data_IF_119254941179
#
_entry.id   IF_119254941179
#
_cell.length_a   1.000
_cell.length_b   1.000
_cell.length_c   1.000
_cell.angle_alpha   90.00
_cell.angle_beta   90.00
_cell.angle_gamma   90.00
#
_symmetry.space_group_name_H-M   'P 1'
#
loop_
_entity.id
_entity.type
_entity.pdbx_description
1 polymer ?
#
# COMPACT_ATOMS: atom_id res chain seq x y z
N UNK A 1 -53.95 13.79 -69.28
CA UNK A 1 -53.61 14.78 -68.63
C UNK A 1 -53.49 14.14 -67.32
N UNK A 2 -52.14 14.20 -66.45
CA UNK A 2 -51.77 14.37 -65.23
C UNK A 2 -52.28 12.87 -64.38
N UNK A 3 -51.40 12.14 -63.36
CA UNK A 3 -49.91 12.26 -63.12
C UNK A 3 -49.52 11.13 -62.86
N UNK A 4 -48.00 10.85 -62.69
CA UNK A 4 -47.39 10.27 -61.75
C UNK A 4 -47.60 10.46 -60.45
N UNK A 5 -47.12 9.91 -59.34
CA UNK A 5 -45.58 9.17 -59.25
C UNK A 5 -44.96 7.72 -58.38
N UNK A 6 -44.05 7.48 -58.69
CA UNK A 6 -43.12 6.57 -58.04
C UNK A 6 -43.17 6.40 -56.73
N UNK A 7 -42.21 4.57 -56.15
CA UNK A 7 -42.57 3.80 -54.94
C UNK A 7 -40.96 3.71 -55.42
N UNK A 8 -39.94 5.04 -54.22
CA UNK A 8 -38.80 4.59 -54.11
C UNK A 8 -38.47 3.55 -53.29
N UNK A 9 -37.60 2.08 -53.68
CA UNK A 9 -36.88 1.19 -52.38
C UNK A 9 -36.31 1.64 -52.04
N UNK A 10 -36.33 1.23 -50.43
CA UNK A 10 -35.38 1.46 -49.38
C UNK A 10 -34.22 0.64 -48.85
N UNK A 11 -33.09 1.33 -48.79
CA UNK A 11 -31.88 0.95 -48.71
C UNK A 11 -31.59 1.18 -47.19
N UNK A 12 -32.37 0.08 -46.44
CA UNK A 12 -31.47 0.31 -45.21
C UNK A 12 -29.96 0.26 -44.56
N UNK A 13 -29.10 1.11 -44.92
CA UNK A 13 -27.96 1.39 -44.22
C UNK A 13 -28.15 1.18 -42.60
N UNK A 14 -27.65 -0.64 -42.24
CA UNK A 14 -27.11 -0.87 -40.85
C UNK A 14 -25.83 0.30 -40.18
N UNK A 15 -25.83 1.24 -39.76
CA UNK A 15 -24.72 1.65 -39.45
C UNK A 15 -24.33 1.24 -37.71
N UNK A 16 -23.53 0.52 -38.04
CA UNK A 16 -22.64 -0.23 -36.63
C UNK A 16 -22.00 0.58 -36.06
N UNK A 17 -22.54 0.94 -34.83
CA UNK A 17 -21.64 1.98 -34.04
C UNK A 17 -20.70 1.37 -32.93
N UNK A 18 -19.85 1.33 -33.38
CA UNK A 18 -18.54 0.91 -32.48
C UNK A 18 -18.51 2.05 -31.58
N UNK A 19 -18.53 1.70 -30.25
CA UNK A 19 -18.41 2.39 -29.06
C UNK A 19 -17.11 1.98 -29.26
N UNK A 20 -16.06 2.58 -29.76
CA UNK A 20 -14.65 2.60 -28.74
C UNK A 20 -14.98 3.61 -27.46
N UNK A 21 -14.87 2.51 -26.65
CA UNK A 21 -14.62 2.77 -25.20
C UNK A 21 -13.16 3.16 -25.46
N UNK A 22 -12.43 4.42 -25.36
CA UNK A 22 -11.42 4.82 -25.05
C UNK A 22 -11.50 5.02 -23.59
N UNK A 23 -9.83 4.07 -22.90
CA UNK A 23 -9.46 3.89 -22.03
C UNK A 23 -9.14 5.00 -21.41
N UNK A 24 -9.94 5.03 -19.95
CA UNK A 24 -9.58 6.63 -19.54
C UNK A 24 -7.96 6.60 -18.95
N UNK A 25 -7.31 7.98 -19.56
CA UNK A 25 -6.39 8.38 -19.49
C UNK A 25 -5.88 8.51 -18.41
N UNK A 26 -4.98 7.85 -17.94
CA UNK A 26 -3.70 7.36 -17.13
C UNK A 26 -3.04 8.91 -16.28
N UNK A 27 -3.68 9.14 -14.80
CA UNK A 27 -3.77 10.43 -13.99
C UNK A 27 -2.39 10.36 -13.32
N UNK A 28 -1.62 11.28 -13.94
CA UNK A 28 -0.01 11.43 -13.34
C UNK A 28 -0.32 13.15 -13.07
N UNK A 29 0.72 13.48 -12.13
CA UNK A 29 1.01 14.93 -12.48
C UNK A 29 1.94 15.39 -13.14
N UNK A 30 3.29 14.66 -12.88
CA UNK A 30 4.37 14.85 -13.56
C UNK A 30 5.24 13.40 -14.04
N UNK A 31 4.98 12.44 -13.31
CA UNK A 31 5.48 11.13 -13.97
C UNK A 31 4.95 10.86 -15.16
N UNK A 32 5.36 10.15 -16.21
CA UNK A 32 5.42 10.24 -17.71
C UNK A 32 4.90 8.63 -17.40
N UNK A 33 3.70 8.69 -18.80
CA UNK A 33 2.84 7.59 -18.89
C UNK A 33 2.86 7.35 -20.24
N UNK A 34 3.84 7.71 -21.17
CA UNK A 34 4.18 7.78 -22.61
C UNK A 34 4.68 6.11 -22.80
N UNK A 35 5.05 5.60 -22.08
CA UNK A 35 6.16 4.56 -22.18
C UNK A 35 5.64 3.32 -21.05
N UNK A 36 4.77 2.55 -21.57
CA UNK A 36 4.10 1.72 -20.72
C UNK A 36 4.00 0.03 -21.05
N UNK A 37 4.91 -1.20 -20.91
CA UNK A 37 4.95 -2.10 -21.48
C UNK A 37 4.08 -2.79 -20.64
N UNK A 38 3.25 -3.97 -21.20
CA UNK A 38 2.57 -5.04 -20.77
C UNK A 38 3.12 -6.26 -20.87
N UNK A 39 2.89 -7.65 -19.78
CA UNK A 39 3.47 -8.57 -20.45
C UNK A 39 2.03 -9.40 -21.57
N UNK A 40 2.90 -10.66 -22.44
CA UNK A 40 1.61 -10.95 -23.22
C UNK A 40 0.58 -11.83 -22.37
N UNK A 41 0.91 -12.06 -20.86
CA UNK A 41 0.40 -12.74 -20.01
C UNK A 41 -0.39 -12.21 -18.33
N UNK A 42 -0.81 -12.51 -17.58
CA UNK A 42 -1.49 -11.67 -16.53
C UNK A 42 -0.06 -11.18 -16.11
N UNK A 43 -0.30 -10.22 -15.51
CA UNK A 43 0.40 -9.30 -14.93
C UNK A 43 0.83 -9.70 -13.63
N UNK A 44 1.94 -9.68 -12.94
CA UNK A 44 2.70 -10.40 -11.03
C UNK A 44 2.70 -8.93 -10.65
N UNK A 45 3.30 -8.17 -11.31
CA UNK A 45 3.26 -6.52 -10.22
C UNK A 45 3.83 -5.58 -11.52
N UNK A 46 3.79 -4.59 -10.74
CA UNK A 46 4.73 -3.22 -11.69
C UNK A 46 6.07 -2.48 -11.34
N UNK A 47 6.29 -2.27 -12.48
CA UNK A 47 8.49 -2.30 -12.05
C UNK A 47 7.93 -0.77 -12.86
N UNK A 48 8.72 0.54 -11.83
CA UNK A 48 9.10 1.89 -12.53
C UNK A 48 10.53 1.40 -12.65
N UNK A 49 10.77 1.70 -14.18
CA UNK A 49 12.21 1.40 -14.81
C UNK A 49 12.44 2.95 -15.19
N UNK A 50 13.55 3.39 -14.15
CA UNK A 50 13.99 4.79 -14.33
C UNK A 50 15.58 4.85 -15.09
N UNK A 51 15.54 4.97 -16.34
CA UNK A 51 16.22 5.66 -17.28
C UNK A 51 17.43 5.65 -16.29
N UNK A 52 19.26 5.70 -17.13
CA UNK A 52 20.18 6.62 -16.65
C UNK A 52 20.15 8.31 -17.30
N UNK A 53 21.13 8.94 -17.49
CA UNK A 53 21.94 10.01 -17.46
C UNK A 53 21.43 10.15 -18.85
N UNK A 54 21.59 9.59 -19.92
CA UNK A 54 21.57 9.49 -20.97
C UNK A 54 19.61 9.61 -21.76
N UNK A 55 19.01 9.25 -20.76
CA UNK A 55 17.89 9.04 -21.15
C UNK A 55 17.24 7.49 -21.25
N UNK A 56 15.91 7.68 -22.03
CA UNK A 56 15.53 6.02 -22.41
C UNK A 56 16.23 5.38 -23.57
N UNK A 57 17.08 4.44 -23.57
CA UNK A 57 17.64 4.21 -24.92
C UNK A 57 17.53 2.14 -24.99
N UNK A 58 18.02 1.92 -26.04
CA UNK A 58 17.80 0.40 -26.44
C UNK A 58 17.96 -0.41 -25.20
N UNK A 59 18.93 -0.07 -24.44
CA UNK A 59 19.41 -0.66 -23.42
C UNK A 59 18.18 -1.13 -22.04
N UNK A 60 17.91 0.40 -21.71
CA UNK A 60 16.16 -0.07 -20.87
C UNK A 60 15.22 -0.13 -21.52
N UNK A 61 15.33 -0.57 -22.79
CA UNK A 61 13.61 -1.26 -23.68
C UNK A 61 14.42 -2.69 -23.30
N UNK A 62 15.71 -3.20 -23.67
CA UNK A 62 15.71 -4.57 -23.37
C UNK A 62 15.55 -4.91 -22.14
N UNK A 63 16.13 -4.24 -20.82
CA UNK A 63 15.53 -4.68 -19.85
C UNK A 63 13.62 -4.58 -19.32
N UNK A 64 12.80 -3.76 -20.17
CA UNK A 64 11.79 -4.09 -20.58
C UNK A 64 11.04 -4.84 -21.21
N UNK A 65 11.67 -5.45 -22.01
CA UNK A 65 10.87 -6.72 -22.40
C UNK A 65 11.73 -8.23 -22.24
N UNK A 66 12.66 -8.07 -21.09
CA UNK A 66 13.06 -9.37 -20.27
C UNK A 66 11.97 -9.14 -18.95
N UNK A 67 11.71 -8.15 -18.33
CA UNK A 67 11.01 -7.72 -17.34
C UNK A 67 9.50 -8.46 -18.24
N UNK A 68 8.82 -7.51 -18.93
CA UNK A 68 7.40 -8.12 -19.69
C UNK A 68 7.73 -9.72 -19.85
N UNK A 69 8.52 -10.20 -20.30
CA UNK A 69 8.37 -11.88 -20.86
C UNK A 69 8.49 -12.64 -19.16
N UNK A 70 8.95 -11.87 -17.99
CA UNK A 70 8.53 -12.79 -16.55
C UNK A 70 7.46 -12.44 -16.09
N UNK A 71 6.26 -11.42 -16.66
CA UNK A 71 4.75 -11.43 -16.52
C UNK A 71 5.05 -9.75 -15.43
N UNK A 72 5.90 -8.96 -15.42
CA UNK A 72 6.12 -7.85 -15.20
C UNK A 72 5.14 -6.68 -16.02
N UNK A 73 4.40 -6.05 -15.60
CA UNK A 73 4.09 -4.44 -16.49
C UNK A 73 5.16 -3.54 -15.67
N UNK A 74 5.61 -2.91 -17.10
CA UNK A 74 6.99 -1.95 -16.92
C UNK A 74 6.74 -0.61 -17.44
N UNK A 75 6.75 0.22 -16.42
CA UNK A 75 6.65 1.64 -16.14
C UNK A 75 8.12 2.17 -16.55
N UNK A 76 7.77 2.80 -18.00
CA UNK A 76 9.33 3.16 -18.23
C UNK A 76 9.42 4.74 -18.24
N UNK A 77 10.61 4.97 -17.68
CA UNK A 77 10.78 6.87 -17.24
C UNK A 77 12.33 7.46 -17.84
N UNK A 78 11.73 8.32 -18.82
CA UNK A 78 12.76 8.64 -19.59
C UNK A 78 13.26 9.71 -18.52
N UNK A 79 14.17 9.84 -17.68
CA UNK A 79 14.98 10.71 -16.29
C UNK A 79 15.01 11.99 -16.82
N UNK A 80 15.57 12.28 -18.31
CA UNK A 80 15.83 13.49 -18.63
C UNK A 80 13.86 14.10 -18.88
N UNK A 81 13.36 13.47 -19.62
CA UNK A 81 11.51 13.81 -19.71
C UNK A 81 11.26 14.39 -17.97
N UNK A 82 11.16 13.17 -17.52
CA UNK A 82 10.58 13.62 -16.08
C UNK A 82 11.27 14.60 -15.39
N UNK A 83 12.41 14.64 -14.98
CA UNK A 83 12.81 16.16 -14.68
C UNK A 83 12.76 17.78 -15.38
N UNK A 84 12.53 17.15 -16.25
CA UNK A 84 11.73 18.42 -17.39
C UNK A 84 10.46 18.69 -16.99
N UNK A 85 9.29 18.03 -16.72
CA UNK A 85 8.29 18.29 -15.54
C UNK A 85 8.21 18.32 -14.50
N UNK A 86 9.00 18.00 -13.87
CA UNK A 86 8.90 18.26 -12.27
C UNK A 86 9.45 19.79 -12.78
N UNK A 87 10.45 20.13 -13.20
CA UNK A 87 11.07 21.40 -13.27
C UNK A 87 9.53 22.45 -13.41
N UNK A 88 8.71 22.09 -14.18
CA UNK A 88 7.20 22.76 -14.68
C UNK A 88 6.08 23.19 -13.26
N UNK A 89 6.22 22.39 -12.27
CA UNK A 89 6.10 22.17 -10.81
C UNK A 89 5.85 23.36 -10.24
N UNK A 90 4.95 24.33 -9.33
CA UNK A 90 4.95 25.28 -8.83
C UNK A 90 4.97 25.34 -7.07
N UNK A 91 4.80 24.09 -6.78
CA UNK A 91 4.85 23.70 -5.62
C UNK A 91 6.25 23.95 -4.53
N UNK A 92 5.95 23.75 -3.10
CA UNK A 92 7.25 24.21 -2.24
C UNK A 92 8.28 23.00 -2.36
N UNK A 93 7.31 21.88 -2.60
CA UNK A 93 8.76 20.69 -2.97
C UNK A 93 7.85 19.66 -3.66
N UNK A 94 8.53 18.54 -4.61
CA UNK A 94 8.29 18.07 -4.86
C UNK A 94 7.88 16.46 -4.37
N UNK A 95 6.46 15.97 -4.45
CA UNK A 95 6.28 14.61 -3.67
C UNK A 95 6.16 13.54 -4.82
N UNK A 96 7.07 13.05 -5.34
CA UNK A 96 6.69 12.24 -6.28
C UNK A 96 6.60 10.37 -6.40
N UNK A 97 6.32 10.58 -4.98
CA UNK A 97 5.90 8.75 -4.49
C UNK A 97 4.29 9.05 -4.85
N UNK A 98 3.70 9.79 -4.62
CA UNK A 98 2.11 10.23 -5.14
C UNK A 98 1.87 9.66 -6.44
N UNK A 99 2.24 10.33 -7.41
CA UNK A 99 2.14 9.65 -8.62
C UNK A 99 2.65 8.34 -8.94
N UNK A 100 3.73 7.61 -8.03
CA UNK A 100 4.11 6.32 -8.51
C UNK A 100 2.97 5.55 -7.79
N UNK A 101 2.40 5.90 -6.90
CA UNK A 101 1.41 5.28 -5.95
C UNK A 101 -0.02 5.19 -6.84
N UNK A 102 -0.76 6.01 -7.32
CA UNK A 102 -1.37 6.55 -8.11
C UNK A 102 -1.49 5.72 -9.71
N UNK A 103 -0.65 6.01 -9.86
CA UNK A 103 0.07 5.22 -11.42
C UNK A 103 -0.49 3.73 -11.44
N UNK A 104 0.07 3.03 -10.05
CA UNK A 104 0.88 1.80 -10.05
C UNK A 104 -0.86 0.96 -9.49
N UNK A 105 -1.50 2.14 -8.38
CA UNK A 105 -3.22 1.43 -8.99
C UNK A 105 -3.68 1.12 -9.72
N UNK A 106 -3.94 2.42 -10.61
CA UNK A 106 -4.37 2.63 -12.14
C UNK A 106 -4.25 1.11 -12.73
N UNK A 107 -2.56 0.94 -12.80
CA UNK A 107 -2.27 -0.08 -13.43
C UNK A 107 -2.67 -1.66 -12.97
N UNK A 108 -2.45 -1.95 -11.82
CA UNK A 108 -3.26 -2.86 -10.92
C UNK A 108 -4.60 -3.04 -11.48
N UNK A 109 -5.75 -2.05 -11.48
CA UNK A 109 -6.80 -1.78 -12.19
C UNK A 109 -6.65 -2.31 -13.42
N UNK A 110 -6.55 -1.66 -14.27
CA UNK A 110 -6.55 -2.08 -15.76
C UNK A 110 -5.96 -2.71 -16.54
N UNK A 111 -5.23 -3.83 -15.87
CA UNK A 111 -4.57 -5.23 -16.12
C UNK A 111 -5.08 -6.46 -15.38
N UNK A 112 -6.36 -6.08 -14.71
CA UNK A 112 -7.05 -7.16 -14.40
C UNK A 112 -6.05 -7.61 -13.02
N UNK A 113 -5.16 -7.02 -12.52
CA UNK A 113 -4.52 -7.66 -11.72
C UNK A 113 -5.05 -8.25 -10.13
N UNK A 114 -4.77 -9.59 -10.41
CA UNK A 114 -5.95 -10.00 -8.69
C UNK A 114 -5.21 -9.67 -7.66
N UNK A 115 -3.90 -9.41 -7.10
CA UNK A 115 -3.00 -9.16 -6.67
C UNK A 115 -2.40 -7.83 -6.40
N UNK A 116 -2.68 -7.03 -5.83
CA UNK A 116 -2.14 -5.97 -5.41
C UNK A 116 -0.95 -5.93 -4.45
N UNK A 117 0.35 -5.95 -4.90
CA UNK A 117 1.69 -5.51 -4.60
C UNK A 117 2.59 -3.84 -5.08
N UNK A 118 2.60 -3.29 -3.69
CA UNK A 118 3.55 -2.29 -4.29
C UNK A 118 4.45 -2.54 -5.14
N UNK A 119 4.81 -1.26 -6.00
CA UNK A 119 5.76 -1.44 -7.00
C UNK A 119 7.07 -1.28 -6.92
N UNK A 120 8.08 -2.03 -7.64
CA UNK A 120 9.57 -2.03 -7.50
C UNK A 120 9.81 -0.43 -8.48
N UNK A 121 10.61 0.10 -7.97
CA UNK A 121 11.45 1.19 -8.17
C UNK A 121 13.30 0.82 -8.64
N UNK A 122 13.32 1.08 -9.91
CA UNK A 122 14.66 0.77 -10.12
C UNK A 122 14.94 1.54 -11.09
N UNK A 123 16.39 1.69 -10.74
CA UNK A 123 17.20 2.47 -12.62
C UNK A 123 18.92 2.42 -12.05
N UNK A 124 19.60 2.93 -13.26
CA UNK A 124 21.28 2.95 -13.09
C UNK A 124 21.29 4.21 -13.33
N UNK A 125 22.94 4.88 -12.31
CA UNK A 125 23.13 6.19 -12.44
C UNK A 125 22.55 7.18 -11.95
N UNK A 126 21.86 8.05 -12.73
CA UNK A 126 21.34 8.46 -12.67
C UNK A 126 19.88 8.32 -11.71
N UNK A 127 19.17 7.57 -12.47
CA UNK A 127 17.99 6.73 -12.35
C UNK A 127 18.08 6.32 -11.12
N UNK A 128 19.10 5.46 -10.54
CA UNK A 128 19.32 4.48 -9.34
C UNK A 128 19.54 5.66 -8.22
N UNK A 129 19.80 7.20 -8.60
CA UNK A 129 20.00 7.91 -7.75
C UNK A 129 18.72 8.61 -7.12
N UNK A 130 17.72 8.54 -8.21
CA UNK A 130 16.47 9.09 -8.07
C UNK A 130 15.79 8.19 -7.48
N UNK A 131 15.67 6.66 -7.39
CA UNK A 131 15.16 5.99 -6.34
C UNK A 131 15.79 5.89 -5.07
N UNK A 132 16.86 6.22 -5.00
CA UNK A 132 17.64 6.33 -3.63
C UNK A 132 16.83 7.56 -3.29
N UNK A 133 16.62 8.71 -3.90
CA UNK A 133 15.28 9.89 -3.28
C UNK A 133 14.52 9.91 -3.45
N UNK A 134 13.59 8.96 -3.94
CA UNK A 134 12.35 8.54 -3.97
C UNK A 134 12.05 7.44 -2.47
N UNK A 135 12.74 6.93 -2.47
CA UNK A 135 12.78 6.20 -1.14
C UNK A 135 12.57 7.06 0.38
N UNK A 136 13.53 8.29 -0.25
CA UNK A 136 13.48 9.17 1.13
C UNK A 136 12.27 9.88 1.06
N UNK A 137 11.18 9.77 0.74
CA UNK A 137 10.08 10.52 0.25
C UNK A 137 9.04 9.21 1.08
N UNK A 138 9.29 8.07 0.96
CA UNK A 138 8.36 6.79 0.84
C UNK A 138 7.94 6.30 1.99
N UNK A 139 6.37 6.75 2.19
CA UNK A 139 5.44 6.05 2.99
C UNK A 139 5.97 4.53 3.58
N UNK A 140 5.91 3.84 4.53
CA UNK A 140 6.05 2.63 4.71
C UNK A 140 5.29 1.74 3.44
N UNK A 141 5.81 0.67 3.53
CA UNK A 141 4.55 -0.47 2.54
C UNK A 141 4.10 0.24 0.94
N UNK A 142 4.80 1.55 0.83
CA UNK A 142 4.22 2.68 -0.44
C UNK A 142 4.84 1.80 -1.92
N UNK A 143 6.05 0.98 -1.77
CA UNK A 143 7.37 0.44 -2.66
C UNK A 143 7.21 -0.91 -1.93
N UNK A 144 7.35 -2.17 -3.40
CA UNK A 144 8.03 -2.75 -2.85
C UNK A 144 9.65 -2.92 -2.55
N UNK A 145 10.50 -2.37 -3.47
CA UNK A 145 11.54 -2.84 -3.17
C UNK A 145 12.31 -1.48 -4.15
N UNK A 146 13.48 -0.49 -3.45
CA UNK A 146 14.06 -0.11 -4.33
C UNK A 146 15.27 -0.67 -4.36
N UNK A 147 15.68 -0.56 -5.79
CA UNK A 147 16.98 -0.97 -6.74
C UNK A 147 17.51 0.18 -7.39
N UNK A 148 18.81 0.59 -7.00
CA UNK A 148 19.84 1.28 -7.27
C UNK A 148 21.48 0.55 -8.19
N UNK A 149 21.35 0.49 -8.87
CA UNK A 149 23.03 -0.11 -9.79
C UNK A 149 23.34 1.47 -10.21
N UNK A 150 24.80 1.50 -9.30
CA UNK A 150 25.26 2.15 -9.69
C UNK A 150 25.24 3.66 -9.43
N UNK A 151 24.22 4.45 -7.97
CA UNK A 151 23.93 5.47 -7.69
C UNK A 151 25.22 6.52 -7.56
N UNK A 152 24.47 7.60 -8.10
CA UNK A 152 25.51 9.11 -8.25
C UNK A 152 24.91 9.40 -6.99
N UNK A 153 25.34 10.77 -6.94
CA UNK A 153 25.18 11.43 -5.38
C UNK A 153 23.80 13.11 -5.49
N UNK A 154 23.60 13.86 -6.66
CA UNK A 154 23.49 14.58 -6.81
C UNK A 154 22.10 14.48 -7.77
N UNK A 155 20.56 14.57 -6.99
CA UNK A 155 19.65 15.21 -8.16
C UNK A 155 19.33 16.41 -8.50
N UNK A 156 19.11 16.86 -9.88
CA UNK A 156 19.64 18.42 -10.41
C UNK A 156 18.04 18.89 -10.56
N UNK A 157 17.34 18.91 -9.70
CA UNK A 157 16.29 19.43 -9.51
C UNK A 157 16.40 20.96 -9.00
N UNK A 158 15.61 22.01 -9.42
CA UNK A 158 15.58 23.29 -8.12
C UNK A 158 14.82 23.71 -7.24
N UNK A 159 13.48 22.85 -7.54
CA UNK A 159 12.74 22.38 -6.29
C UNK A 159 12.78 21.37 -5.65
N UNK A 160 13.07 21.52 -4.26
CA UNK A 160 13.69 20.36 -3.42
C UNK A 160 12.45 18.91 -3.56
N UNK A 161 12.61 18.12 -2.42
CA UNK A 161 11.68 17.35 -2.71
C UNK A 161 11.10 17.22 -1.16
N UNK A 162 9.88 16.76 -1.33
CA UNK A 162 9.48 16.65 0.12
C UNK A 162 9.52 15.40 1.08
N UNK A 163 10.43 15.79 2.11
CA UNK A 163 11.00 14.72 2.56
C UNK A 163 11.82 15.37 4.17
N UNK A 164 11.50 14.41 4.86
CA UNK A 164 12.18 15.54 6.58
C UNK A 164 13.46 14.40 6.28
N UNK A 165 14.43 13.87 5.63
CA UNK A 165 15.69 13.48 5.30
C UNK A 165 16.16 14.79 5.13
N UNK A 166 17.84 14.59 5.72
CA UNK A 166 18.59 15.52 5.31
C UNK A 166 18.74 15.86 4.02
N UNK A 167 18.94 17.41 3.34
CA UNK A 167 19.31 17.80 2.24
C UNK A 167 20.25 18.79 2.06
N UNK A 168 21.40 18.34 1.28
CA UNK A 168 22.58 19.20 1.07
C UNK A 168 22.22 19.85 -0.29
N UNK A 169 22.43 21.14 -0.36
CA UNK A 169 22.46 21.81 -1.89
C UNK A 169 23.56 22.02 -1.96
N UNK A 170 24.26 21.60 -3.34
CA UNK A 170 25.08 21.41 -3.91
C UNK A 170 25.05 22.12 -5.24
N UNK A 171 26.34 22.19 -6.00
CA UNK A 171 26.70 22.70 -7.13
C UNK A 171 25.70 21.74 -8.52
N UNK A 172 24.67 22.16 -8.77
CA UNK A 172 23.38 21.90 -9.74
C UNK A 172 22.58 20.66 -9.12
N UNK A 173 22.36 20.46 -7.67
CA UNK A 173 21.20 20.03 -7.46
C UNK A 173 21.36 19.90 -5.68
N UNK A 174 20.86 18.73 -5.20
CA UNK A 174 20.64 18.46 -3.80
C UNK A 174 21.11 17.27 -3.84
N UNK A 175 21.53 16.58 -2.81
CA UNK A 175 21.97 15.58 -2.09
C UNK A 175 21.02 15.44 -1.01
N UNK A 176 20.70 13.96 -1.13
CA UNK A 176 19.41 13.46 -0.39
C UNK A 176 19.77 12.34 0.58
N UNK A 177 20.10 12.72 1.74
CA UNK A 177 19.62 11.42 2.73
C UNK A 177 18.50 10.29 2.69
N UNK A 178 18.21 9.39 4.08
CA UNK A 178 17.50 9.06 3.75
C UNK A 178 16.41 9.29 5.39
N UNK A 179 15.36 9.27 5.52
CA UNK A 179 14.53 9.25 7.12
C UNK A 179 15.40 8.51 8.06
N UNK A 180 15.70 9.45 8.89
CA UNK A 180 16.11 8.39 10.44
C UNK A 180 15.00 7.29 10.94
N UNK A 181 15.41 6.09 11.43
CA UNK A 181 14.74 5.03 11.67
C UNK A 181 14.88 4.00 10.78
N UNK A 182 13.84 3.16 10.83
CA UNK A 182 13.37 1.87 9.99
C UNK A 182 13.60 2.39 8.64
N UNK A 183 14.09 1.99 7.84
CA UNK A 183 13.56 2.00 6.46
C UNK A 183 12.60 1.50 5.77
N UNK A 184 11.58 2.78 4.79
CA UNK A 184 10.28 2.42 4.26
C UNK A 184 9.89 1.22 3.57
N UNK A 185 10.95 0.75 2.37
CA UNK A 185 10.80 -0.12 2.07
C UNK A 185 12.59 -1.25 1.85
N UNK A 186 12.66 -2.38 1.29
CA UNK A 186 14.03 -3.12 1.31
C UNK A 186 14.78 -2.13 -0.01
N UNK A 187 15.98 -2.05 0.22
CA UNK A 187 16.98 -1.12 -0.44
C UNK A 187 18.15 -1.93 -1.00
N UNK A 188 18.31 -1.92 -1.94
CA UNK A 188 19.71 -2.61 -2.94
C UNK A 188 20.36 -1.68 -3.57
N UNK A 189 21.44 -1.63 -2.85
CA UNK A 189 22.48 -0.97 -3.83
C UNK A 189 23.71 -2.03 -4.64
N UNK A 190 23.93 -1.92 -6.24
CA UNK A 190 24.61 -2.76 -6.69
C UNK A 190 25.47 -1.78 -7.52
N UNK A 191 26.63 -2.40 -7.24
CA UNK A 191 28.29 -1.78 -7.64
C UNK A 191 28.65 -2.70 -8.94
N UNK A 192 29.10 -2.02 -9.76
CA UNK A 192 29.51 -2.82 -10.91
C UNK A 192 31.03 -2.26 -11.25
N UNK A 193 31.78 -2.81 -11.53
CA UNK A 193 33.07 -2.22 -11.68
C UNK A 193 33.41 -0.75 -12.51
N UNK A 194 32.16 0.10 -13.31
CA UNK A 194 31.93 1.46 -13.71
C UNK A 194 31.43 2.02 -12.67
N UNK A 195 31.15 1.68 -11.45
CA UNK A 195 30.51 2.30 -10.20
C UNK A 195 30.92 4.23 -10.38
N UNK A 196 30.87 4.79 -10.01
CA UNK A 196 31.09 6.74 -9.83
C UNK A 196 31.25 6.75 -8.69
N UNK A 197 32.73 7.26 -8.22
CA UNK A 197 33.15 7.01 -6.78
C UNK A 197 32.80 7.52 -5.65
N UNK A 198 32.07 8.80 -5.92
CA UNK A 198 31.14 9.53 -5.47
C UNK A 198 29.94 9.07 -4.53
N UNK A 199 29.27 8.67 -6.11
CA UNK A 199 28.08 7.99 -5.91
C UNK A 199 28.40 6.45 -4.84
N UNK A 200 29.33 6.04 -4.96
CA UNK A 200 29.72 4.98 -3.70
C UNK A 200 29.87 5.35 -2.33
N UNK A 201 30.84 6.13 -2.61
CA UNK A 201 31.16 6.90 -1.17
C UNK A 201 29.78 7.37 -0.30
N UNK A 202 28.70 8.41 -1.13
CA UNK A 202 27.18 8.88 -0.56
C UNK A 202 26.62 7.58 -0.47
N UNK A 203 26.67 5.92 -1.05
CA UNK A 203 25.54 5.45 -0.80
C UNK A 203 26.60 4.40 0.53
N UNK A 204 27.66 4.33 0.91
CA UNK A 204 28.45 4.14 2.11
C UNK A 204 27.89 4.97 2.93
N UNK A 205 28.08 6.22 2.87
CA UNK A 205 27.38 6.96 4.11
C UNK A 205 25.88 6.99 4.23
N UNK A 206 25.09 6.35 3.37
CA UNK A 206 23.45 6.14 3.55
C UNK A 206 24.00 5.00 4.83
N UNK A 207 24.50 3.67 4.33
CA UNK A 207 24.54 2.22 4.93
C UNK A 207 25.08 2.86 6.39
N UNK A 208 25.66 3.40 6.58
CA UNK A 208 26.04 3.82 8.09
C UNK A 208 24.94 4.56 8.93
N UNK A 209 24.28 5.25 8.35
CA UNK A 209 22.84 5.73 8.82
C UNK A 209 21.87 4.22 9.10
N UNK A 210 21.96 3.43 7.61
CA UNK A 210 21.00 2.77 7.94
C UNK A 210 21.51 1.19 7.55
N UNK A 211 22.26 0.10 8.88
CA UNK A 211 22.62 -0.91 8.38
C UNK A 211 22.26 -1.99 7.47
N UNK A 212 20.69 -1.86 7.15
CA UNK A 212 19.64 -2.50 6.41
C UNK A 212 19.42 -2.24 4.92
N UNK A 213 20.29 -1.41 4.84
CA UNK A 213 20.63 -1.03 2.74
C UNK A 213 21.55 -2.62 2.64
N UNK A 214 21.13 -3.23 1.44
CA UNK A 214 21.86 -4.43 1.26
C UNK A 214 22.71 -3.71 0.08
N UNK A 215 24.11 -4.35 0.31
CA UNK A 215 25.16 -3.67 -0.59
C UNK A 215 25.32 -4.99 -1.38
N UNK A 216 25.47 -4.77 -2.94
CA UNK A 216 26.12 -6.03 -3.18
C UNK A 216 27.44 -5.24 -5.08
N UNK A 217 28.42 -6.30 -4.67
CA UNK A 217 29.01 -5.72 -6.16
C UNK A 217 28.95 -7.34 -7.10
N UNK A 218 29.26 -6.98 -8.73
CA UNK A 218 28.86 -7.66 -9.70
C UNK A 218 30.21 -7.26 -10.84
N UNK A 219 30.77 -8.46 -10.87
CA UNK A 219 31.60 -8.17 -12.14
C UNK A 219 31.15 -7.89 -13.39
N UNK A 220 30.05 -8.17 -13.53
CA UNK A 220 29.02 -7.88 -15.37
C UNK A 220 28.94 -6.07 -14.95
N UNK A 221 28.39 -5.57 -16.26
CA UNK A 221 28.15 -4.58 -16.38
C UNK A 221 26.86 -3.78 -15.69
N UNK A 222 26.70 -3.03 -15.74
CA UNK A 222 25.58 -1.99 -14.83
C UNK A 222 23.97 -2.48 -15.05
N UNK A 223 23.97 -2.58 -16.99
CA UNK A 223 22.51 -3.18 -17.54
C UNK A 223 22.51 -4.61 -17.17
N UNK A 224 23.39 -5.29 -17.40
CA UNK A 224 23.28 -6.76 -16.66
C UNK A 224 22.90 -7.09 -15.16
N UNK A 225 23.43 -6.58 -14.82
CA UNK A 225 23.23 -5.81 -12.89
C UNK A 225 22.07 -5.91 -12.40
N UNK A 226 21.21 -4.85 -13.38
CA UNK A 226 19.97 -4.48 -12.94
C UNK A 226 19.13 -5.14 -13.68
N UNK A 227 19.28 -5.95 -14.82
CA UNK A 227 18.19 -7.37 -14.85
C UNK A 227 18.39 -8.60 -14.58
N UNK A 228 19.07 -9.05 -13.56
CA UNK A 228 19.73 -10.16 -13.05
C UNK A 228 18.83 -9.71 -11.44
N UNK A 229 19.08 -8.26 -10.83
CA UNK A 229 18.43 -8.18 -9.70
C UNK A 229 17.01 -7.74 -10.01
N UNK A 230 16.51 -6.91 -10.69
CA UNK A 230 15.19 -6.90 -11.07
C UNK A 230 14.31 -8.01 -11.72
N UNK A 231 14.86 -8.78 -12.23
CA UNK A 231 14.12 -10.49 -12.32
C UNK A 231 13.95 -11.25 -11.42
N UNK A 232 15.60 -11.12 -10.30
CA UNK A 232 14.89 -12.03 -9.03
C UNK A 232 13.97 -11.19 -7.88
N UNK A 233 14.05 -10.17 -8.27
CA UNK A 233 12.87 -9.48 -7.09
C UNK A 233 11.52 -9.48 -7.76
N UNK A 234 11.01 -9.26 -9.26
CA UNK A 234 9.93 -9.54 -10.00
C UNK A 234 9.26 -11.40 -9.29
N UNK A 235 10.41 -12.05 -9.75
CA UNK A 235 10.38 -13.71 -9.20
C UNK A 235 9.62 -13.57 -7.97
N UNK A 236 10.63 -13.18 -6.72
CA UNK A 236 10.18 -13.10 -5.26
C UNK A 236 9.23 -12.98 -4.91
N UNK A 237 8.48 -11.32 -5.53
CA UNK A 237 7.38 -10.87 -5.31
C UNK A 237 6.40 -11.17 -5.64
N UNK A 238 6.17 -12.30 -7.19
CA UNK A 238 5.05 -13.17 -7.43
C UNK A 238 4.78 -14.21 -6.23
N UNK A 239 6.05 -14.77 -5.45
CA UNK A 239 5.76 -15.78 -5.01
C UNK A 239 5.79 -15.46 -3.35
N UNK A 240 5.65 -14.30 -3.16
CA UNK A 240 5.32 -13.59 -1.66
C UNK A 240 4.10 -14.07 -0.81
N UNK A 241 3.68 -15.26 -0.69
CA UNK A 241 2.63 -15.68 0.16
C UNK A 241 2.86 -16.08 1.01
N UNK A 242 2.15 -15.65 2.24
CA UNK A 242 2.12 -15.87 3.39
C UNK A 242 1.54 -17.71 4.03
N UNK A 243 2.17 -18.19 4.72
CA UNK A 243 1.60 -19.19 5.17
C UNK A 243 0.40 -19.53 5.03
N UNK A 244 -0.51 -18.88 5.38
CA UNK A 244 -2.00 -18.93 4.93
C UNK A 244 -2.78 -17.95 3.98
N UNK A 245 -1.97 -17.78 2.98
CA UNK A 245 -1.90 -17.59 1.61
C UNK A 245 -2.96 -15.91 1.95
N UNK A 246 -2.46 -15.57 2.91
CA UNK A 246 -3.12 -14.08 2.79
C UNK A 246 -2.39 -12.93 3.37
N UNK A 247 -2.80 -12.08 2.92
CA UNK A 247 -1.84 -10.45 3.12
C UNK A 247 -1.77 -9.84 4.61
N UNK A 248 -1.32 -10.99 5.09
CA UNK A 248 -0.98 -10.59 6.70
C UNK A 248 0.68 -10.41 7.61
N UNK A 249 0.87 -9.53 8.08
CA UNK A 249 2.14 -9.50 8.89
C UNK A 249 2.16 -9.74 10.50
N UNK A 250 2.94 -11.25 10.43
CA UNK A 250 2.73 -11.27 12.04
C UNK A 250 4.04 -10.67 12.62
N UNK A 251 3.42 -10.18 13.74
CA UNK A 251 4.94 -9.77 14.29
C UNK A 251 4.68 -10.14 15.85
N UNK A 252 6.05 -10.68 15.69
CA UNK A 252 6.10 -11.46 17.42
C UNK A 252 6.72 -10.60 18.44
N UNK A 253 5.49 -10.90 19.48
CA UNK A 253 5.94 -11.02 21.22
C UNK A 253 5.71 -12.13 21.84
N UNK A 254 7.12 -11.88 23.16
CA UNK A 254 6.85 -12.80 23.93
C UNK A 254 5.32 -12.51 25.10
N UNK A 255 4.31 -13.43 24.66
CA UNK A 255 3.43 -13.03 25.24
C UNK A 255 3.57 -12.63 26.92
N UNK A 256 2.70 -11.59 27.55
CA UNK A 256 2.51 -11.44 28.50
C UNK A 256 1.08 -11.17 29.04
N UNK A 257 0.27 -11.19 28.21
CA UNK A 257 -1.44 -10.94 28.93
C UNK A 257 -2.20 -12.49 28.11
N UNK A 258 -1.81 -13.28 27.38
CA UNK A 258 -2.05 -14.98 27.50
C UNK A 258 -3.13 -13.95 26.54
N UNK A 259 -2.60 -13.54 25.12
CA UNK A 259 -3.82 -12.82 24.06
C UNK A 259 -2.84 -12.09 23.13
N UNK A 260 -3.43 -12.54 22.15
CA UNK A 260 -2.70 -11.93 20.67
C UNK A 260 -3.63 -10.95 20.50
N UNK A 261 -3.56 -10.13 19.23
CA UNK A 261 -4.12 -8.81 18.99
C UNK A 261 -4.25 -9.51 17.23
N UNK A 262 -5.24 -9.10 16.04
CA UNK A 262 -5.90 -8.95 15.07
C UNK A 262 -5.90 -7.59 14.48
N UNK A 263 -5.01 -7.12 13.71
CA UNK A 263 -5.51 -5.34 13.08
C UNK A 263 -5.83 -5.59 11.65
N UNK A 264 -6.99 -5.09 11.47
CA UNK A 264 -7.19 -4.73 10.10
C UNK A 264 -6.79 -3.36 9.54
N UNK A 265 -6.41 -3.35 8.92
CA UNK A 265 -5.67 -1.78 8.29
C UNK A 265 -6.75 -0.77 8.02
N UNK A 266 -6.64 0.00 7.83
CA UNK A 266 -7.23 1.09 6.76
C UNK A 266 -7.28 0.75 5.12
N UNK A 267 -8.20 1.55 4.65
CA UNK A 267 -7.89 0.88 3.08
C UNK A 267 -6.54 1.68 2.54
N UNK A 268 -5.75 2.30 3.10
CA UNK A 268 -4.09 2.36 2.49
C UNK A 268 -3.20 1.10 3.07
N UNK A 269 -3.76 0.17 3.41
CA UNK A 269 -2.98 -0.84 3.76
C UNK A 269 -2.29 -0.93 5.43
N UNK A 270 -1.13 -2.03 5.34
CA UNK A 270 -0.87 -1.54 6.74
C UNK A 270 0.30 -0.71 6.77
N UNK A 271 -0.07 0.37 7.19
CA UNK A 271 0.71 1.39 7.14
C UNK A 271 0.60 2.44 8.37
N UNK A 272 1.43 3.36 8.71
CA UNK A 272 1.54 4.62 9.50
C UNK A 272 0.55 3.59 11.25
N UNK A 273 -0.55 4.40 11.08
CA UNK A 273 -0.94 4.41 12.73
C UNK A 273 -0.84 2.55 12.58
N UNK A 274 -1.31 1.66 12.15
CA UNK A 274 -1.76 0.32 11.77
C UNK A 274 -0.74 -0.01 12.36
N UNK A 275 0.92 0.01 11.71
CA UNK A 275 2.31 -0.36 12.03
C UNK A 275 2.20 -0.20 13.65
N UNK A 276 2.63 1.23 13.78
CA UNK A 276 2.74 1.68 14.79
C UNK A 276 1.65 1.02 16.07
N UNK A 277 0.64 1.05 16.29
CA UNK A 277 -0.24 0.52 17.00
C UNK A 277 0.50 -1.28 17.35
N UNK A 278 0.70 -2.18 15.97
CA UNK A 278 0.83 -3.03 16.14
C UNK A 278 2.48 -3.17 16.94
N UNK A 279 3.56 -2.30 16.59
CA UNK A 279 4.49 -2.25 17.34
C UNK A 279 4.48 -1.51 19.09
N UNK A 280 3.46 -0.84 19.30
CA UNK A 280 3.23 -0.50 20.51
C UNK A 280 2.58 -2.19 21.70
N UNK A 281 1.93 -2.36 20.55
CA UNK A 281 1.05 -3.70 21.41
C UNK A 281 2.41 -4.81 21.96
N UNK A 282 3.56 -5.00 20.70
CA UNK A 282 4.31 -5.76 21.10
C UNK A 282 5.08 -5.21 22.00
N UNK A 283 5.57 -4.23 21.92
CA UNK A 283 6.27 -3.36 23.37
C UNK A 283 5.23 -4.03 24.69
N UNK A 284 3.82 -3.89 24.98
CA UNK A 284 2.94 -4.33 25.81
C UNK A 284 2.99 -5.91 25.90
N UNK A 285 4.18 -6.70 25.35
CA UNK A 285 4.10 -8.08 24.96
C UNK A 285 2.64 -8.79 24.63
N UNK A 286 1.91 -8.21 24.00
CA UNK A 286 0.81 -8.74 23.14
C UNK A 286 1.45 -8.63 21.48
N UNK A 287 1.20 -10.35 20.95
CA UNK A 287 1.86 -10.85 19.64
C UNK A 287 0.60 -10.33 18.71
N UNK A 288 1.21 -9.81 17.54
CA UNK A 288 0.05 -9.18 17.00
C UNK A 288 -0.36 -9.62 15.05
N UNK A 289 -1.03 -9.91 14.67
CA UNK A 289 -1.09 -10.27 13.49
C UNK A 289 -1.68 -9.08 12.68
N UNK A 290 -1.09 -8.33 11.85
CA UNK A 290 -1.62 -7.17 10.79
C UNK A 290 -2.37 -7.57 9.55
N UNK A 291 -3.14 -7.50 8.97
CA UNK A 291 -4.04 -8.01 7.87
C UNK A 291 -4.03 -6.48 7.82
N UNK A 292 -3.29 -6.30 6.27
CA UNK A 292 -3.34 -5.47 4.76
C UNK A 292 -4.64 -5.26 3.83
N UNK A 293 -5.43 -4.61 4.80
CA UNK A 293 -6.71 -4.10 3.96
C UNK A 293 -6.63 -3.96 2.50
N UNK A 294 -5.70 -3.41 1.69
CA UNK A 294 -5.78 -3.02 0.45
C UNK A 294 -5.07 -3.76 -0.23
N UNK A 295 -4.61 -5.10 0.03
CA UNK A 295 -4.27 -5.91 -0.46
C UNK A 295 -5.22 -7.47 -0.51
N UNK A 296 -5.96 -7.41 1.09
CA UNK A 296 -6.88 -8.08 1.23
C UNK A 296 -8.20 -8.11 0.40
N UNK A 297 -8.27 -6.86 -0.14
CA UNK A 297 -9.67 -5.94 -0.36
C UNK A 297 -9.21 -5.76 -1.60
N UNK A 298 -8.30 -5.55 -2.35
CA UNK A 298 -8.05 -5.39 -3.28
C UNK A 298 -8.83 -5.78 -4.28
N UNK A 299 -9.92 -6.94 -4.68
CA UNK A 299 -11.05 -7.57 -4.88
C UNK A 299 -11.72 -8.02 -4.15
N UNK A 300 -13.15 -7.69 -4.41
CA UNK A 300 -14.11 -7.72 -3.56
C UNK A 300 -14.08 -9.32 -2.74
N UNK A 301 -14.20 -8.91 -1.26
CA UNK A 301 -14.80 -10.08 -0.48
C UNK A 301 -15.91 -10.08 0.30
N UNK A 302 -16.94 -11.34 0.71
CA UNK A 302 -17.70 -11.57 1.12
C UNK A 302 -17.71 -11.80 2.68
N UNK A 303 -18.45 -10.92 3.47
CA UNK A 303 -18.24 -10.78 4.92
C UNK A 303 -17.97 -12.53 5.45
N UNK A 304 -18.53 -13.60 4.76
CA UNK A 304 -18.35 -14.73 4.98
C UNK A 304 -17.18 -15.56 5.02
N UNK A 305 -16.93 -15.37 3.34
CA UNK A 305 -15.02 -15.56 3.26
C UNK A 305 -13.90 -14.66 4.31
N UNK A 306 -14.35 -13.40 4.78
CA UNK A 306 -13.72 -12.78 5.58
C UNK A 306 -13.81 -13.18 7.02
N UNK A 307 -14.80 -13.65 7.26
CA UNK A 307 -15.12 -14.36 8.75
C UNK A 307 -14.24 -15.93 8.76
N UNK A 308 -14.17 -16.15 7.52
CA UNK A 308 -13.15 -17.79 7.35
C UNK A 308 -12.19 -17.82 7.73
N UNK A 309 -11.47 -16.54 6.86
CA UNK A 309 -9.98 -16.32 6.93
C UNK A 309 -9.68 -15.88 7.91
N UNK A 310 -10.23 -15.04 8.88
CA UNK A 310 -10.15 -14.50 10.55
C UNK A 310 -10.31 -15.71 11.39
N UNK A 311 -11.01 -16.49 11.22
CA UNK A 311 -11.21 -17.91 12.10
C UNK A 311 -9.72 -18.86 11.88
N UNK A 312 -8.96 -18.90 10.51
CA UNK A 312 -7.95 -19.41 10.23
C UNK A 312 -6.66 -18.71 10.79
N UNK A 313 -7.03 -17.31 10.59
CA UNK A 313 -5.81 -16.51 11.34
C UNK A 313 -5.73 -17.02 12.82
N UNK A 314 -6.96 -16.82 13.97
CA UNK A 314 -7.11 -16.79 15.29
C UNK A 314 -6.45 -18.32 15.06
N UNK A 315 -7.29 -19.50 14.67
CA UNK A 315 -6.81 -20.81 15.18
C UNK A 315 -5.10 -21.31 14.53
N UNK A 316 -4.79 -20.36 13.46
CA UNK A 316 -3.06 -20.97 13.69
C UNK A 316 -2.19 -20.11 14.20
N UNK A 317 -2.72 -18.81 14.56
CA UNK A 317 -1.96 -17.70 15.31
C UNK A 317 -1.75 -18.44 16.81
N UNK A 318 -3.23 -18.46 17.50
CA UNK A 318 -3.10 -18.69 18.65
C UNK A 318 -2.68 -19.56 19.20
N UNK A 319 -2.59 -20.89 18.50
CA UNK A 319 -1.74 -22.00 18.49
C UNK A 319 -0.21 -21.76 18.73
N UNK A 320 0.45 -20.77 17.51
CA UNK A 320 1.57 -21.14 17.01
C UNK A 320 2.57 -20.35 18.19
N UNK A 321 1.62 -19.12 18.90
CA UNK A 321 2.08 -18.25 19.99
C UNK A 321 1.93 -18.91 21.58
N UNK A 322 1.04 -19.74 21.79
CA UNK A 322 0.38 -20.15 23.06
C UNK A 322 -0.87 -19.21 23.84
N UNK A 323 -1.14 -18.57 22.78
CA UNK A 323 -2.38 -17.58 23.75
C UNK A 323 -3.49 -18.19 23.66
N UNK A 324 -4.30 -18.03 24.15
CA UNK A 324 -6.05 -18.60 24.29
C UNK A 324 -6.88 -17.18 24.05
N UNK A 325 -6.38 -15.84 24.18
CA UNK A 325 -7.29 -14.72 23.79
C UNK A 325 -7.51 -13.88 22.57
N UNK A 326 -8.23 -13.11 21.85
CA UNK A 326 -8.18 -12.65 20.60
C UNK A 326 -8.65 -11.12 21.33
N UNK A 327 -7.77 -10.15 20.73
CA UNK A 327 -8.29 -8.79 20.95
C UNK A 327 -8.68 -8.51 19.15
N UNK A 328 -9.70 -8.00 18.18
CA UNK A 328 -9.59 -7.88 17.11
C UNK A 328 -10.02 -6.19 17.50
N UNK A 329 -8.95 -5.62 16.61
CA UNK A 329 -8.82 -4.21 16.11
C UNK A 329 -8.85 -3.91 14.78
N UNK A 330 -9.80 -2.90 14.35
CA UNK A 330 -10.02 -1.99 12.94
C UNK A 330 -9.93 -0.88 13.03
N UNK A 331 -8.76 -0.59 12.12
CA UNK A 331 -8.86 0.94 11.83
C UNK A 331 -9.68 1.63 10.56
N UNK A 332 -10.60 2.17 10.54
CA UNK A 332 -11.16 3.33 9.02
C UNK A 332 -11.60 1.64 8.35
N UNK A 333 -11.43 1.80 7.14
CA UNK A 333 -12.06 0.61 6.19
C UNK A 333 -12.04 -0.90 7.06
N UNK A 334 -10.90 -1.18 8.22
CA UNK A 334 -10.72 -2.68 8.84
C UNK A 334 -12.13 -2.48 10.05
N UNK A 335 -12.15 -0.82 10.89
CA UNK A 335 -13.25 -1.17 11.67
C UNK A 335 -14.62 -1.06 11.33
N UNK A 336 -14.70 -0.84 9.60
CA UNK A 336 -16.19 -1.05 8.95
C UNK A 336 -16.50 -2.29 8.86
N UNK A 337 -15.53 -3.24 8.20
CA UNK A 337 -15.84 -4.51 8.02
C UNK A 337 -15.45 -5.24 9.51
N UNK A 338 -15.46 -5.08 10.09
CA UNK A 338 -15.00 -6.21 11.28
C UNK A 338 -16.48 -6.41 12.17
N UNK A 339 -17.07 -5.52 11.90
CA UNK A 339 -18.65 -6.21 12.90
C UNK A 339 -19.73 -7.19 11.80
N UNK A 340 -19.88 -7.01 10.77
CA UNK A 340 -20.30 -7.99 9.83
C UNK A 340 -19.68 -9.30 10.11
N UNK A 341 -17.83 -9.06 9.77
CA UNK A 341 -17.08 -10.21 9.93
C UNK A 341 -17.68 -10.83 11.36
N UNK A 342 -17.59 -10.30 12.09
CA UNK A 342 -17.45 -10.37 13.81
C UNK A 342 -18.75 -11.58 13.68
N UNK A 343 -20.08 -10.67 13.53
CA UNK A 343 -21.67 -11.95 12.77
C UNK A 343 -21.31 -13.14 12.64
N UNK A 344 -20.81 -13.38 11.28
CA UNK A 344 -20.45 -14.68 10.45
C UNK A 344 -19.45 -15.32 11.56
N UNK A 345 -18.63 -15.37 12.74
CA UNK A 345 -17.94 -16.02 12.89
C UNK A 345 -18.76 -17.41 13.64
N UNK A 346 -17.91 -18.61 14.10
CA UNK A 346 -18.56 -19.40 14.14
C UNK A 346 -18.68 -19.34 15.93
N UNK A 347 -19.50 -19.80 16.93
CA UNK A 347 -19.61 -19.11 18.23
C UNK A 347 -18.04 -19.37 19.02
N UNK A 348 -17.54 -20.69 18.88
CA UNK A 348 -15.95 -21.02 19.86
C UNK A 348 -15.15 -19.73 19.21
N UNK A 349 -14.87 -19.17 18.07
CA UNK A 349 -14.33 -18.01 17.38
C UNK A 349 -14.32 -16.74 18.38
N UNK A 350 -16.18 -16.76 18.55
CA UNK A 350 -16.47 -15.43 19.10
C UNK A 350 -16.19 -15.43 20.28
N UNK A 351 -15.97 -16.52 21.04
CA UNK A 351 -15.77 -16.90 22.91
C UNK A 351 -14.76 -16.09 23.06
N UNK A 352 -13.53 -16.65 22.27
CA UNK A 352 -12.37 -16.22 22.99
C UNK A 352 -11.77 -14.86 21.86
N UNK A 353 -12.50 -14.02 21.53
CA UNK A 353 -12.41 -12.89 21.45
C UNK A 353 -12.72 -12.03 22.56
N UNK A 354 -12.12 -11.00 22.94
CA UNK A 354 -12.22 -10.57 24.12
C UNK A 354 -12.58 -9.11 24.02
N UNK A 355 -12.19 -8.10 22.89
CA UNK A 355 -12.23 -6.57 22.69
C UNK A 355 -12.25 -7.03 21.75
N UNK A 356 -13.49 -6.08 20.64
CA UNK A 356 -13.47 -5.59 19.57
C UNK A 356 -13.21 -3.93 19.34
N UNK A 357 -12.09 -3.15 19.04
CA UNK A 357 -11.85 -1.87 19.40
C UNK A 357 -11.75 -1.36 17.59
N UNK A 358 -12.28 -0.46 17.80
CA UNK A 358 -12.95 0.47 16.23
C UNK A 358 -12.51 1.57 16.27
N UNK A 359 -11.50 2.05 15.52
CA UNK A 359 -10.89 3.17 15.51
C UNK A 359 -11.40 3.97 13.99
N UNK A 360 -12.05 5.19 14.24
CA UNK A 360 -12.28 6.29 13.23
C UNK A 360 -13.83 4.85 12.17
N UNK A 361 -14.60 4.85 12.63
CA UNK A 361 -15.40 3.57 12.49
C UNK A 361 -16.69 4.73 11.88
N UNK A 362 -17.08 3.90 10.67
CA UNK A 362 -17.79 5.00 9.68
C UNK A 362 -19.43 4.20 9.70
N UNK A 363 -20.37 4.88 8.96
CA UNK A 363 -21.51 4.16 8.72
C UNK A 363 -21.88 3.54 7.51
N UNK A 364 -21.10 3.60 6.60
CA UNK A 364 -20.33 2.12 5.21
C UNK A 364 -19.62 1.07 5.74
N UNK A 365 -19.76 -0.28 5.52
CA UNK A 365 -19.00 -1.31 5.33
C UNK A 365 -18.82 -1.75 3.69
N UNK A 366 -18.08 -1.05 2.92
CA UNK A 366 -17.07 -1.66 1.97
C UNK A 366 -16.38 -3.08 1.59
N UNK A 367 -16.61 -4.06 0.87
CA UNK A 367 -15.73 -5.38 1.02
C UNK A 367 -14.80 -5.14 -0.56
N UNK A 368 -14.55 -4.09 -0.35
CA UNK A 368 -13.25 -4.17 -1.76
C UNK A 368 -13.20 -2.16 -2.08
N UNK A 369 -11.97 -1.66 -1.77
CA UNK A 369 -10.80 -0.89 -1.82
C UNK A 369 -10.55 -0.40 -3.19
N UNK A 370 -11.95 0.70 -3.40
CA UNK A 370 -12.06 1.53 -4.66
C UNK A 370 -10.44 2.76 -4.12
N UNK A 371 -9.78 2.75 -4.83
CA UNK A 371 -8.43 3.13 -4.96
C UNK A 371 -8.89 4.74 -6.02
N UNK A 372 -9.44 5.42 -6.40
CA UNK A 372 -9.56 6.83 -7.09
C UNK A 372 -10.51 6.66 -7.50
N UNK A 373 -12.03 6.48 -7.29
CA UNK A 373 -13.32 6.53 -8.00
C UNK A 373 -13.22 6.04 -9.17
N UNK A 374 -12.34 5.18 -9.46
CA UNK A 374 -12.45 4.62 -10.80
C UNK A 374 -13.86 3.53 -11.53
N UNK A 375 -14.41 3.98 -12.04
CA UNK A 375 -15.63 3.80 -12.52
C UNK A 375 -16.70 3.39 -11.85
N UNK A 376 -16.62 4.37 -11.07
CA UNK A 376 -18.38 4.69 -10.23
C UNK A 376 -19.25 3.82 -10.17
N UNK A 377 -18.66 2.10 -9.99
CA UNK A 377 -18.96 1.34 -8.88
C UNK A 377 -18.78 1.66 -7.78
N UNK A 378 -19.75 2.37 -6.37
CA UNK A 378 -20.03 2.25 -5.62
C UNK A 378 -20.59 0.76 -5.31
N UNK A 379 -19.36 -0.03 -4.54
CA UNK A 379 -19.93 -1.66 -4.25
C UNK A 379 -21.55 -1.19 -3.61
N UNK A 380 -21.81 -2.64 -4.06
CA UNK A 380 -23.01 -2.81 -2.77
C UNK A 380 -22.69 -2.75 -1.02
N UNK A 381 -22.63 -1.52 -0.92
CA UNK A 381 -22.43 -1.64 0.41
C UNK A 381 -23.03 -2.26 1.69
N UNK A 382 -22.22 -3.38 2.82
CA UNK A 382 -22.66 -4.56 3.35
C UNK A 382 -23.55 -4.03 4.43
N UNK A 383 -24.28 -2.49 4.25
CA UNK A 383 -25.08 -2.14 5.34
C UNK A 383 -24.03 -1.06 6.27
N UNK A 384 -24.81 -1.04 7.47
CA UNK A 384 -24.08 0.06 8.45
C UNK A 384 -23.73 -1.22 9.38
N UNK A 385 -22.16 -0.59 9.95
CA UNK A 385 -21.41 -1.22 10.83
C UNK A 385 -21.73 -1.27 12.04
N UNK A 386 -22.86 0.08 12.23
CA UNK A 386 -23.56 0.50 13.91
C UNK A 386 -24.56 -0.58 13.94
N UNK A 387 -25.56 -0.97 13.29
CA UNK A 387 -26.32 -1.82 12.96
C UNK A 387 -25.83 -3.50 13.40
N UNK A 388 -24.58 -3.68 13.01
CA UNK A 388 -23.81 -5.30 12.93
C UNK A 388 -23.43 -5.13 14.67
N UNK A 389 -23.26 -4.61 14.83
CA UNK A 389 -22.82 -3.45 16.41
C UNK A 389 -24.09 -4.61 16.97
N UNK A 390 -25.06 -4.16 16.97
CA UNK A 390 -26.27 -4.24 18.12
C UNK A 390 -26.04 -5.76 18.32
N UNK A 391 -25.39 -6.65 17.39
CA UNK A 391 -25.48 -8.24 17.43
C UNK A 391 -24.18 -8.94 18.29
N UNK A 392 -23.38 -7.56 18.60
CA UNK A 392 -22.07 -7.83 19.50
C UNK A 392 -22.01 -7.75 21.14
N UNK A 393 -21.77 -8.88 21.50
CA UNK A 393 -21.72 -8.92 23.21
C UNK A 393 -21.34 -7.29 23.56
N UNK A 394 -22.29 -6.32 24.27
CA UNK A 394 -21.40 -5.07 24.13
C UNK A 394 -20.59 -5.03 25.46
N UNK A 395 -20.08 -5.81 26.07
CA UNK A 395 -18.98 -5.80 26.37
C UNK A 395 -17.39 -5.42 26.20
N UNK A 396 -17.72 -6.23 25.33
CA UNK A 396 -16.41 -6.22 24.36
C UNK A 396 -16.45 -5.05 23.44
N UNK A 397 -17.71 -4.09 23.16
CA UNK A 397 -17.29 -2.84 21.87
C UNK A 397 -16.58 -2.04 22.64
N UNK A 398 -15.32 -1.84 21.96
CA UNK A 398 -14.91 -0.11 22.02
C UNK A 398 -14.83 0.54 21.15
N UNK A 399 -15.06 1.98 20.59
CA UNK A 399 -15.17 2.66 19.53
C UNK A 399 -14.32 3.92 20.03
N UNK A 400 -13.71 4.36 19.16
CA UNK A 400 -12.78 5.31 19.04
C UNK A 400 -12.95 6.40 17.80
N UNK A 401 -13.29 7.79 18.15
CA UNK A 401 -13.28 8.35 17.32
C UNK A 401 -12.32 9.95 17.45
N UNK A 402 -11.92 10.59 16.42
CA UNK A 402 -11.62 12.01 16.54
C UNK A 402 -12.98 13.08 16.21
N UNK A 403 -12.73 13.94 17.22
CA UNK A 403 -13.32 15.10 17.33
C UNK A 403 -13.31 15.67 16.16
N UNK A 404 -12.63 15.72 15.01
CA UNK A 404 -12.66 16.61 13.88
C UNK A 404 -13.38 15.81 13.01
N UNK A 405 -13.83 14.48 12.93
CA UNK A 405 -14.65 13.54 12.28
C UNK A 405 -16.13 14.19 12.15
N UNK A 406 -16.36 14.29 11.08
CA UNK A 406 -17.65 14.83 10.11
C UNK A 406 -19.06 13.49 10.51
N UNK A 407 -18.57 12.32 9.84
CA UNK A 407 -19.57 11.08 9.30
C UNK A 407 -18.72 9.82 10.36
N UNK A 408 -18.47 10.14 11.75
CA UNK A 408 -18.40 8.86 12.16
C UNK A 408 -19.46 8.12 12.91
N UNK A 409 -19.06 6.97 13.13
CA UNK A 409 -20.47 6.32 13.41
C UNK A 409 -20.62 5.91 15.00
N UNK A 410 -19.37 6.12 15.40
CA UNK A 410 -18.98 5.82 16.76
C UNK A 410 -20.07 6.38 17.62
N UNK A 411 -20.36 7.62 17.85
CA UNK A 411 -21.33 8.37 18.41
C UNK A 411 -22.32 7.29 18.47
N UNK A 412 -23.00 7.00 17.36
CA UNK A 412 -24.32 6.09 17.17
C UNK A 412 -24.20 4.96 18.44
N UNK A 413 -22.96 4.20 18.69
CA UNK A 413 -22.43 2.95 19.22
C UNK A 413 -22.92 3.50 20.68
N UNK A 414 -23.25 4.19 21.15
CA UNK A 414 -23.36 4.84 22.71
C UNK A 414 -24.63 4.45 22.84
N UNK A 415 -25.81 4.36 22.17
CA UNK A 415 -26.86 3.58 22.60
C UNK A 415 -26.83 2.49 22.82
N UNK A 416 -25.74 1.69 22.85
CA UNK A 416 -25.66 0.37 22.79
C UNK A 416 -24.94 -0.22 24.30
N UNK A 417 -25.70 -0.43 25.40
CA UNK A 417 -25.39 0.03 26.83
C UNK A 417 -24.55 -1.27 26.66
N UNK A 418 -23.55 -1.20 27.41
CA UNK A 418 -22.49 -1.65 28.22
C UNK A 418 -21.08 -1.39 27.07
N UNK A 419 -20.99 -0.89 25.87
CA UNK A 419 -19.89 -0.55 24.66
C UNK A 419 -19.51 0.84 25.32
N UNK A 420 -17.87 1.04 25.02
CA UNK A 420 -17.41 1.89 25.47
C UNK A 420 -16.80 3.07 23.94
N UNK A 421 -17.39 3.89 24.18
CA UNK A 421 -16.97 4.92 23.46
C UNK A 421 -16.79 6.26 23.90
N UNK A 422 -15.16 6.04 23.33
CA UNK A 422 -13.86 7.40 23.17
C UNK A 422 -14.22 8.78 22.15
N UNK A 423 -13.76 9.80 22.38
CA UNK A 423 -13.61 10.78 21.73
C UNK A 423 -12.55 11.45 22.13
N UNK A 424 -11.49 11.42 21.06
CA UNK A 424 -9.92 12.03 20.85
C UNK A 424 -9.53 13.44 19.98
N UNK A 425 -8.81 14.02 20.78
CA UNK A 425 -8.46 15.00 19.34
C UNK A 425 -8.18 14.76 18.17
N UNK A 426 -7.68 15.85 17.02
CA UNK A 426 -7.89 15.59 16.03
C UNK A 426 -9.06 14.75 14.87
N UNK A 427 -8.30 14.64 13.50
CA UNK A 427 -9.64 13.81 12.85
C UNK A 427 -9.25 12.16 12.72
N UNK A 428 -9.59 11.76 11.41
CA UNK A 428 -9.26 10.66 10.25
C UNK A 428 -8.28 9.69 11.21
N UNK A 429 -6.84 10.63 11.02
CA UNK A 429 -5.73 9.96 12.12
C UNK A 429 -5.48 10.59 13.33
N UNK A 430 -6.19 10.54 14.19
CA UNK A 430 -6.36 11.40 15.70
C UNK A 430 -4.93 12.20 16.12
N UNK A 431 -4.24 12.70 14.96
CA UNK A 431 -3.38 13.62 14.91
C UNK A 431 -2.27 13.20 15.41
N UNK A 432 -2.17 12.03 15.13
CA UNK A 432 -0.94 11.26 15.24
C UNK A 432 -0.57 10.95 16.48
N UNK A 433 -1.43 10.57 17.85
CA UNK A 433 -1.33 10.11 18.99
C UNK A 433 -1.90 8.81 19.00
N UNK A 434 -1.19 8.00 18.11
CA UNK A 434 -1.14 6.58 18.21
C UNK A 434 -1.02 5.89 19.09
N UNK A 435 0.10 6.23 20.68
CA UNK A 435 0.27 5.20 21.13
C UNK A 435 -0.83 5.54 22.76
N UNK A 436 -1.66 6.56 22.62
CA UNK A 436 -2.84 7.58 23.78
C UNK A 436 -3.67 6.22 23.46
N UNK A 437 -4.01 5.27 22.10
CA UNK A 437 -4.66 5.11 20.97
C UNK A 437 -4.70 3.61 22.01
N UNK A 438 -3.06 3.50 21.43
CA UNK A 438 -3.14 2.10 22.41
C UNK A 438 -3.09 1.47 23.87
N UNK A 439 -2.99 2.86 24.53
CA UNK A 439 -3.11 2.69 25.97
C UNK A 439 -4.88 2.05 26.02
N UNK A 440 -5.63 2.95 25.47
CA UNK A 440 -6.65 2.78 25.90
C UNK A 440 -7.50 1.57 25.52
N UNK A 441 -6.97 0.76 24.26
CA UNK A 441 -7.20 -0.65 24.02
C UNK A 441 -6.39 -1.69 25.20
N UNK A 442 -5.39 -1.39 25.49
CA UNK A 442 -4.95 -2.24 25.95
C UNK A 442 -5.24 -2.26 27.84
N UNK A 443 -5.79 -0.72 28.26
CA UNK A 443 -6.46 -0.93 29.82
C UNK A 443 -7.92 -1.53 29.51
N UNK A 444 -8.57 -1.22 28.31
CA UNK A 444 -9.94 -2.23 28.28
C UNK A 444 -9.72 -3.70 28.30
N UNK A 445 -8.85 -4.04 27.02
CA UNK A 445 -8.40 -5.78 27.01
C UNK A 445 -8.14 -6.17 28.54
N UNK A 446 -7.18 -5.73 29.52
CA UNK A 446 -6.60 -6.00 30.34
C UNK A 446 -8.07 -6.13 31.73
N UNK A 447 -8.64 -4.63 31.70
CA UNK A 447 -10.16 -5.15 32.77
C UNK A 447 -10.74 -6.23 32.25
N UNK A 448 -10.83 -6.22 30.90
CA UNK A 448 -12.15 -7.08 30.37
C UNK A 448 -11.75 -8.65 30.66
N UNK A 449 -10.08 -8.73 30.63
CA UNK A 449 -9.95 -10.30 31.50
C UNK A 449 -9.53 -10.28 33.01
N UNK A 450 -9.67 -9.44 33.40
CA UNK A 450 -9.91 -9.53 34.92
C UNK A 450 -11.11 -9.93 35.83
N UNK A 451 -11.88 -9.60 34.98
CA UNK A 451 -13.62 -10.27 35.04
C UNK A 451 -13.93 -11.57 34.68
N UNK A 452 -13.07 -11.86 34.04
CA UNK A 452 -13.82 -13.33 33.18
C UNK A 452 -12.89 -14.37 33.41
#
# INVERSE_FOLDING_TARGET
MRLLPIVFAGITLAAAIFNIVSEPALKTKSLPTDRISFPEGKATGVVVLLSDGEGWTDREEQVSEVLTAHGALVVGVDIRRYYAALEEERDDCLYLVSDIETLSHQLHRSADIANYHPPVVAGIGAGATLALAIAAQTPDSTIAETLAIDPQTTIPLSTILCTPAPKTPVPGGTVYGLTEGDLPNPIRVVFSPSADAAGRIHAEELKEIHPAIEFRETAEGADVALLENISAIARRLAHSASPLNLPIVPIHATPKHNTMAIIYSGDGGWRDIDQQLGAYLKEEGIPVVGVDALRYFWSERTPEQTAADLSRIMTSYRKRWNVDNVLLIGYSFGANVLPATYRLLPEADKRVITLVSLLALSHHADFEIDVGGWLGMRGTGHGDPVDDLRKVEPSKIQCIYGLKEKDSGCPAVREIPGAQVLAREGGHHFDGDYRALNRLIVDRAVALMAVN
#
